data_IF_835049835773
#
_entry.id   IF_835049835773
#
_cell.length_a   1.000
_cell.length_b   1.000
_cell.length_c   1.000
_cell.angle_alpha   90.00
_cell.angle_beta   90.00
_cell.angle_gamma   90.00
#
_symmetry.space_group_name_H-M   'P 1'
#
loop_
_entity.id
_entity.type
_entity.pdbx_description
1 polymer ?
#
# COMPACT_ATOMS: atom_id res chain seq x y z
N UNK A 1 -2.28 46.39 8.72
CA UNK A 1 -2.61 45.11 9.18
C UNK A 1 -3.40 44.16 8.19
N UNK A 2 -2.65 43.38 7.73
CA UNK A 2 -3.11 42.67 6.43
C UNK A 2 -3.10 40.88 7.05
N UNK A 3 -3.79 40.66 7.56
CA UNK A 3 -3.79 38.79 7.67
C UNK A 3 -4.01 38.22 6.36
N UNK A 4 -3.03 37.18 6.11
CA UNK A 4 -3.31 36.26 5.05
C UNK A 4 -3.43 34.94 5.84
N UNK A 5 -5.03 34.24 4.91
CA UNK A 5 -5.73 33.56 5.58
C UNK A 5 -4.44 31.64 4.90
N UNK A 6 -3.89 31.64 6.61
CA UNK A 6 -3.47 30.36 6.28
C UNK A 6 -3.93 28.92 5.59
N UNK A 7 -3.15 28.08 4.80
CA UNK A 7 -3.91 27.70 3.87
C UNK A 7 -4.24 25.97 4.30
N UNK A 8 -5.90 25.90 3.88
CA UNK A 8 -6.61 24.94 4.52
C UNK A 8 -6.46 23.86 3.87
N UNK A 9 -5.87 22.76 4.62
CA UNK A 9 -5.71 21.75 3.97
C UNK A 9 -6.89 20.60 3.28
N UNK A 10 -6.22 20.17 2.03
CA UNK A 10 -7.46 19.88 0.86
C UNK A 10 -8.61 18.68 1.71
N UNK A 11 -10.01 19.02 1.23
CA UNK A 11 -10.65 18.51 1.92
C UNK A 11 -11.07 16.87 0.99
N UNK A 12 -10.55 15.97 1.56
CA UNK A 12 -11.16 14.37 0.90
C UNK A 12 -12.53 14.37 0.26
N UNK A 13 -12.64 14.10 -0.91
CA UNK A 13 -13.71 13.78 -1.90
C UNK A 13 -13.98 11.98 -1.60
N UNK A 14 -14.83 11.67 -1.35
CA UNK A 14 -14.76 10.10 -1.14
C UNK A 14 -15.60 8.78 -1.56
N UNK A 15 -15.14 9.27 -2.60
CA UNK A 15 -15.93 8.04 -3.82
C UNK A 15 -14.87 8.25 -5.04
N UNK A 16 -14.62 6.05 -5.80
CA UNK A 16 -14.03 5.37 -4.57
C UNK A 16 -12.53 4.85 -5.33
N UNK A 17 -11.88 4.31 -4.39
CA UNK A 17 -10.42 3.91 -4.54
C UNK A 17 -10.62 2.79 -6.14
N UNK A 18 -11.84 2.05 -6.40
CA UNK A 18 -11.75 1.09 -7.47
C UNK A 18 -12.05 1.41 -8.63
N UNK A 19 -12.17 3.00 -9.19
CA UNK A 19 -12.49 3.32 -10.53
C UNK A 19 -10.92 3.69 -11.14
N UNK A 20 -10.05 3.99 -10.12
CA UNK A 20 -9.15 4.88 -10.56
C UNK A 20 -7.79 3.96 -11.03
N UNK A 21 -8.20 2.27 -10.14
CA UNK A 21 -7.82 0.84 -10.38
C UNK A 21 -8.41 0.53 -11.86
N UNK A 22 -9.36 0.56 -12.29
CA UNK A 22 -9.86 0.32 -13.60
C UNK A 22 -9.29 1.45 -14.59
N UNK A 23 -8.36 2.59 -14.50
CA UNK A 23 -7.56 3.19 -15.40
C UNK A 23 -6.29 2.12 -15.66
N UNK A 24 -5.90 1.13 -14.61
CA UNK A 24 -4.94 0.35 -15.12
C UNK A 24 -5.30 -1.14 -15.61
N UNK A 25 -6.66 -1.38 -15.84
CA UNK A 25 -7.49 -1.69 -16.86
C UNK A 25 -7.26 -1.57 -18.29
N UNK A 26 -6.65 -0.78 -18.61
CA UNK A 26 -6.43 -0.56 -19.85
C UNK A 26 -5.91 -1.65 -20.83
N UNK A 27 -6.89 -2.37 -21.08
CA UNK A 27 -6.68 -3.20 -22.39
C UNK A 27 -6.18 -3.03 -23.57
N UNK A 28 -4.69 -3.25 -23.94
CA UNK A 28 -3.70 -2.93 -25.38
C UNK A 28 -3.67 -1.62 -25.27
N UNK A 29 -2.92 -0.44 -24.68
CA UNK A 29 -2.27 0.27 -25.15
C UNK A 29 -1.11 0.04 -25.50
N UNK A 30 -1.04 -0.05 -26.90
CA UNK A 30 0.59 -0.04 -27.76
C UNK A 30 0.70 0.45 -27.29
N UNK A 31 2.33 0.20 -26.59
CA UNK A 31 3.21 1.11 -25.75
C UNK A 31 3.88 2.01 -27.14
N UNK A 32 3.05 3.45 -26.63
CA UNK A 32 4.10 4.58 -27.66
C UNK A 32 5.41 4.72 -26.87
N UNK A 33 6.70 5.05 -27.80
CA UNK A 33 7.35 5.49 -27.22
C UNK A 33 7.55 6.02 -25.83
N UNK A 34 8.08 5.20 -24.88
CA UNK A 34 7.46 6.11 -23.45
C UNK A 34 8.13 8.21 -23.52
N UNK A 35 7.74 8.61 -23.09
CA UNK A 35 7.59 10.10 -23.23
C UNK A 35 7.77 10.31 -21.55
N UNK A 36 8.37 9.56 -21.09
CA UNK A 36 9.30 9.98 -19.78
C UNK A 36 10.69 9.10 -19.51
N UNK A 37 11.07 9.67 -18.70
CA UNK A 37 13.08 9.61 -18.59
C UNK A 37 12.92 8.28 -18.03
N UNK A 38 14.06 7.32 -18.14
CA UNK A 38 14.09 6.15 -17.18
C UNK A 38 14.23 6.39 -15.44
N UNK A 39 14.09 5.00 -14.71
CA UNK A 39 13.99 5.29 -13.42
C UNK A 39 15.87 5.27 -12.62
N UNK A 40 16.63 5.63 -13.90
CA UNK A 40 18.37 5.88 -13.65
C UNK A 40 18.57 7.17 -13.38
N UNK A 41 17.35 8.22 -13.77
CA UNK A 41 17.44 9.78 -14.04
C UNK A 41 17.40 9.81 -12.59
N UNK A 42 16.70 9.27 -11.57
CA UNK A 42 16.07 9.82 -10.78
C UNK A 42 16.76 10.05 -9.73
N UNK A 43 17.83 10.82 -9.04
CA UNK A 43 18.47 11.17 -8.25
C UNK A 43 18.74 10.78 -6.56
N UNK A 44 19.56 9.66 -6.12
CA UNK A 44 19.70 9.38 -5.22
C UNK A 44 18.78 10.71 -3.68
N UNK A 45 18.39 10.29 -3.27
CA UNK A 45 17.98 10.85 -1.80
C UNK A 45 19.01 11.33 -1.11
N UNK A 46 19.53 12.69 -0.26
CA UNK A 46 20.70 12.81 0.08
C UNK A 46 20.78 12.43 1.59
N UNK A 47 21.88 12.12 2.14
CA UNK A 47 21.99 11.43 3.27
C UNK A 47 21.11 12.87 4.75
N UNK A 48 21.57 14.41 4.05
CA UNK A 48 20.87 14.78 4.79
C UNK A 48 19.46 15.05 5.16
N UNK A 49 18.91 14.63 4.07
CA UNK A 49 17.25 14.34 3.68
C UNK A 49 16.75 13.39 4.58
N UNK A 50 17.54 12.76 4.37
CA UNK A 50 17.12 11.06 5.44
C UNK A 50 17.15 11.12 7.34
N UNK A 51 18.36 12.06 7.42
CA UNK A 51 18.86 12.43 8.77
C UNK A 51 17.74 13.56 9.54
N UNK A 52 17.25 14.70 8.46
CA UNK A 52 15.85 15.60 9.31
C UNK A 52 14.87 14.75 9.27
N UNK A 53 14.70 13.46 8.18
CA UNK A 53 13.55 12.69 8.89
C UNK A 53 13.58 10.94 9.47
N UNK A 54 14.69 10.96 10.34
CA UNK A 54 15.01 9.72 11.17
C UNK A 54 14.91 10.70 12.56
N UNK A 55 13.59 9.93 13.08
CA UNK A 55 12.93 9.95 14.55
C UNK A 55 14.23 10.22 15.69
N UNK A 56 13.84 10.89 16.63
CA UNK A 56 14.60 10.82 17.88
C UNK A 56 14.74 9.44 18.59
N UNK A 57 13.53 8.84 18.09
CA UNK A 57 13.30 7.37 18.71
C UNK A 57 12.47 6.61 17.86
N UNK A 58 12.04 5.76 17.19
CA UNK A 58 11.52 4.74 16.24
C UNK A 58 10.41 4.44 17.18
N UNK A 59 9.01 4.74 16.32
CA UNK A 59 8.22 4.27 16.95
C UNK A 59 7.58 2.74 16.47
N UNK A 60 7.07 2.28 18.11
CA UNK A 60 7.11 0.40 17.73
C UNK A 60 6.12 -0.12 16.85
N UNK A 61 4.75 1.16 16.90
CA UNK A 61 3.37 1.09 16.20
C UNK A 61 3.35 1.92 15.04
N UNK A 62 2.71 1.77 14.03
CA UNK A 62 2.46 2.76 12.87
C UNK A 62 1.64 3.38 13.42
N UNK A 63 2.21 4.64 12.73
CA UNK A 63 1.07 6.28 13.32
C UNK A 63 0.67 6.33 11.97
N UNK A 64 -0.91 6.67 12.41
CA UNK A 64 -1.68 7.12 11.19
C UNK A 64 -1.39 9.05 10.53
N UNK A 65 -1.04 8.85 9.18
CA UNK A 65 -0.72 10.69 9.22
C UNK A 65 -2.01 11.45 9.49
N UNK A 66 -3.18 10.86 10.25
CA UNK A 66 -4.09 12.20 10.72
C UNK A 66 -4.02 12.36 11.98
N UNK A 67 -3.43 11.91 12.86
CA UNK A 67 -2.49 11.94 14.20
C UNK A 67 -1.68 13.31 14.11
N UNK A 68 -2.35 13.97 15.47
CA UNK A 68 -1.01 15.21 15.73
C UNK A 68 -0.09 14.59 15.72
N UNK A 69 0.36 13.50 16.27
CA UNK A 69 1.86 13.14 16.34
C UNK A 69 2.31 13.16 14.67
N UNK A 70 1.87 12.81 14.24
CA UNK A 70 2.46 12.80 13.06
C UNK A 70 2.85 13.92 12.30
N UNK A 71 2.14 15.43 12.43
CA UNK A 71 2.80 16.58 12.12
C UNK A 71 4.29 16.68 12.54
N UNK A 72 4.43 16.17 13.73
CA UNK A 72 5.62 16.64 14.56
C UNK A 72 6.87 15.49 13.55
N UNK A 73 6.91 14.53 12.55
CA UNK A 73 7.66 13.95 12.14
C UNK A 73 7.36 14.28 10.50
N UNK A 74 6.35 14.84 10.12
CA UNK A 74 6.06 15.33 8.49
C UNK A 74 6.28 16.67 7.84
N UNK A 75 5.70 17.55 8.83
CA UNK A 75 6.42 18.97 8.29
C UNK A 75 7.72 18.94 8.40
N UNK A 76 8.69 19.17 7.75
CA UNK A 76 9.74 19.82 7.56
C UNK A 76 9.39 21.40 7.49
N UNK A 77 9.43 22.06 8.60
CA UNK A 77 9.54 23.69 8.91
C UNK A 77 10.54 24.01 8.66
N UNK A 78 11.58 23.32 8.02
CA UNK A 78 12.73 24.19 7.92
C UNK A 78 13.34 24.27 6.24
N UNK A 79 12.48 23.25 5.62
CA UNK A 79 12.67 22.95 4.12
C UNK A 79 11.80 24.85 3.49
N UNK A 80 12.07 25.13 2.42
CA UNK A 80 11.74 26.35 1.79
C UNK A 80 10.53 25.92 1.10
N UNK A 81 10.77 24.71 0.21
CA UNK A 81 9.82 23.73 0.13
C UNK A 81 9.19 22.58 0.72
N UNK A 82 7.97 22.30 0.98
CA UNK A 82 7.37 21.01 1.57
C UNK A 82 7.71 20.12 0.64
N UNK A 83 8.33 18.91 1.42
CA UNK A 83 8.19 17.41 0.45
C UNK A 83 7.96 16.63 1.33
N UNK A 84 7.52 15.17 0.50
CA UNK A 84 6.80 14.15 1.31
C UNK A 84 7.50 13.00 0.90
N UNK A 85 8.21 12.03 1.82
CA UNK A 85 9.13 11.20 1.51
C UNK A 85 7.75 9.50 1.37
N UNK A 86 7.66 9.29 -0.12
CA UNK A 86 6.15 8.04 0.03
C UNK A 86 6.91 6.89 -0.06
N UNK A 87 6.72 5.76 0.75
CA UNK A 87 7.07 4.27 0.26
C UNK A 87 6.32 3.54 -0.80
N UNK A 88 6.95 3.45 -2.08
CA UNK A 88 6.15 2.63 -3.04
C UNK A 88 6.68 1.13 -2.57
N UNK A 89 5.72 -0.26 -2.81
CA UNK A 89 6.37 -1.18 -2.67
C UNK A 89 4.91 -2.09 -3.75
N UNK A 90 4.03 -1.32 -4.16
CA UNK A 90 3.20 -2.12 -5.09
C UNK A 90 3.88 -1.95 -6.74
N UNK A 91 2.46 -1.64 -7.53
CA UNK A 91 2.77 -1.05 -8.78
C UNK A 91 3.52 0.46 -8.83
N UNK A 92 3.64 1.26 -8.21
CA UNK A 92 4.25 2.40 -8.18
C UNK A 92 6.19 2.34 -8.08
N UNK A 93 5.98 1.06 -8.07
CA UNK A 93 7.58 0.61 -8.22
C UNK A 93 8.25 0.40 -9.96
N UNK A 94 7.10 0.37 -10.25
CA UNK A 94 7.28 0.35 -11.94
C UNK A 94 7.02 2.05 -12.51
N UNK A 95 8.41 2.16 -13.42
CA UNK A 95 8.34 3.76 -14.34
C UNK A 95 7.26 3.92 -14.82
N UNK A 96 7.11 2.53 -16.21
CA UNK A 96 5.33 2.69 -16.85
C UNK A 96 4.17 3.46 -15.77
N UNK A 97 3.85 2.90 -14.57
CA UNK A 97 2.78 3.33 -13.81
C UNK A 97 3.41 4.80 -13.28
N UNK A 98 4.50 4.63 -12.45
CA UNK A 98 4.43 5.95 -11.73
C UNK A 98 5.34 7.61 -12.40
N UNK A 99 6.06 7.35 -13.34
CA UNK A 99 6.57 8.66 -14.15
C UNK A 99 5.43 8.50 -15.11
N UNK A 100 5.31 7.39 -15.83
CA UNK A 100 4.07 7.23 -17.13
C UNK A 100 2.88 7.64 -17.19
N UNK A 101 2.02 6.58 -16.65
CA UNK A 101 0.43 6.51 -16.29
C UNK A 101 -0.15 7.64 -15.73
N UNK A 102 0.87 7.76 -14.23
CA UNK A 102 0.28 8.78 -13.29
C UNK A 102 1.11 10.15 -13.48
N UNK A 103 2.17 10.49 -14.22
CA UNK A 103 2.63 11.13 -14.59
C UNK A 103 3.47 12.03 -13.05
N UNK A 104 3.65 11.30 -12.41
CA UNK A 104 5.02 11.93 -11.19
C UNK A 104 6.34 11.85 -11.48
N UNK A 105 6.54 13.04 -11.01
CA UNK A 105 7.84 13.28 -11.13
C UNK A 105 8.68 13.46 -10.16
N UNK A 106 9.47 12.18 -9.51
CA UNK A 106 10.04 12.18 -7.95
C UNK A 106 11.21 13.18 -7.73
N UNK A 107 11.50 13.85 -6.86
CA UNK A 107 12.86 14.56 -6.62
C UNK A 107 14.35 13.99 -6.60
N UNK A 108 14.15 12.89 -5.51
CA UNK A 108 14.90 11.74 -5.30
C UNK A 108 14.29 10.29 -5.06
N UNK A 109 15.06 9.47 -5.04
CA UNK A 109 14.54 8.10 -4.85
C UNK A 109 16.00 7.33 -3.52
N UNK A 110 15.67 6.57 -3.21
CA UNK A 110 16.08 5.30 -2.14
C UNK A 110 15.52 4.22 -1.61
N UNK A 111 16.25 2.99 -2.34
CA UNK A 111 15.72 1.53 -1.87
C UNK A 111 15.69 1.59 -0.40
N UNK A 112 14.83 0.96 0.29
CA UNK A 112 14.80 0.43 1.43
C UNK A 112 13.46 -0.80 1.84
N UNK A 113 14.12 -1.16 2.75
CA UNK A 113 13.54 -2.15 4.06
C UNK A 113 12.68 -1.52 5.02
N UNK A 114 11.39 -2.09 5.24
CA UNK A 114 10.57 -1.58 6.32
C UNK A 114 10.05 -2.87 7.08
N UNK A 115 10.99 -3.18 8.36
CA UNK A 115 10.65 -4.38 8.68
C UNK A 115 9.59 -4.52 9.60
N UNK A 116 8.83 -3.61 10.16
CA UNK A 116 7.40 -3.47 10.58
C UNK A 116 6.57 -4.19 9.55
N UNK A 117 6.55 -3.98 8.62
CA UNK A 117 5.36 -4.10 7.25
C UNK A 117 5.92 -5.53 6.51
N UNK A 118 5.00 -6.31 6.13
CA UNK A 118 5.02 -7.28 4.77
C UNK A 118 3.99 -6.62 3.84
N UNK A 119 4.75 -7.43 2.81
CA UNK A 119 3.89 -7.37 1.37
C UNK A 119 2.82 -8.46 1.16
N UNK A 120 1.43 -8.47 1.22
CA UNK A 120 0.55 -9.24 0.84
C UNK A 120 -0.41 -8.70 -0.53
N UNK A 121 -0.77 -9.55 -0.75
CA UNK A 121 -2.14 -9.51 -2.19
C UNK A 121 -3.29 -9.87 -1.74
N UNK A 122 -3.98 -8.95 -0.71
CA UNK A 122 -5.01 -9.24 -0.19
C UNK A 122 -6.31 -8.03 -0.31
N UNK A 123 -5.71 -7.36 -1.06
CA UNK A 123 -6.96 -5.79 -1.53
C UNK A 123 -7.45 -6.42 -2.44
N UNK A 124 -8.86 -6.37 -2.95
CA UNK A 124 -9.76 -6.76 -3.72
C UNK A 124 -9.60 -5.60 -5.44
N UNK A 125 -9.23 -6.50 -6.08
CA UNK A 125 -9.94 -5.78 -7.31
C UNK A 125 -11.24 -6.55 -8.01
N UNK A 126 -11.19 -6.74 -9.55
CA UNK A 126 -12.02 -7.39 -10.53
C UNK A 126 -12.09 -8.87 -10.53
N UNK A 127 -12.81 -9.98 -10.10
CA UNK A 127 -12.90 -11.11 -9.92
C UNK A 127 -12.97 -11.75 -11.73
N UNK A 128 -11.90 -12.96 -11.81
CA UNK A 128 -11.62 -13.19 -12.96
C UNK A 128 -10.25 -12.32 -13.84
N UNK A 129 -10.12 -11.40 -13.45
CA UNK A 129 -9.12 -10.49 -14.12
C UNK A 129 -8.15 -10.07 -13.81
N UNK A 130 -8.24 -9.04 -12.10
CA UNK A 130 -7.00 -8.63 -11.61
C UNK A 130 -7.92 -8.80 -10.61
N UNK A 131 -7.73 -10.09 -9.76
CA UNK A 131 -8.97 -10.53 -8.63
C UNK A 131 -8.39 -9.95 -7.33
N UNK A 132 -7.06 -9.81 -6.94
CA UNK A 132 -6.36 -8.95 -5.91
C UNK A 132 -5.11 -7.80 -6.44
N UNK A 133 -4.65 -6.95 -5.77
CA UNK A 133 -3.21 -5.94 -5.89
C UNK A 133 -2.64 -6.43 -4.85
N UNK A 134 -1.47 -5.67 -4.47
CA UNK A 134 -0.76 -5.50 -3.06
C UNK A 134 -1.29 -4.52 -2.20
N UNK A 135 -0.95 -5.08 -1.05
CA UNK A 135 -1.13 -4.07 0.33
C UNK A 135 -0.34 -4.68 1.19
N UNK A 136 -0.27 -3.67 1.80
CA UNK A 136 0.93 -4.19 3.41
C UNK A 136 0.00 -4.55 4.45
N UNK A 137 0.74 -5.33 5.55
CA UNK A 137 -0.12 -5.99 6.66
C UNK A 137 0.91 -5.99 7.78
N UNK A 138 1.13 -5.63 9.29
CA UNK A 138 1.71 -5.38 9.98
C UNK A 138 2.32 -6.83 10.22
N UNK A 139 4.01 -7.07 10.34
CA UNK A 139 4.45 -7.90 10.47
C UNK A 139 4.43 -8.58 11.60
N UNK A 140 3.48 -9.62 12.04
CA UNK A 140 4.11 -10.38 13.76
C UNK A 140 5.39 -10.91 13.13
N UNK A 141 6.24 -10.00 14.20
CA UNK A 141 7.40 -10.74 14.31
C UNK A 141 7.44 -11.98 15.22
N UNK A 142 8.24 -12.92 15.10
CA UNK A 142 8.47 -14.06 15.76
C UNK A 142 9.16 -13.61 17.47
N UNK A 143 8.53 -14.43 18.20
CA UNK A 143 8.86 -13.99 19.43
C UNK A 143 10.13 -14.22 19.72
N UNK A 144 10.74 -13.73 20.19
CA UNK A 144 12.60 -14.24 20.92
C UNK A 144 12.15 -15.35 22.07
N UNK A 145 12.87 -16.32 21.16
CA UNK A 145 12.72 -16.83 22.67
C UNK A 145 13.14 -16.49 23.87
N UNK A 146 12.05 -16.77 25.04
CA UNK A 146 12.51 -16.40 26.14
C UNK A 146 14.00 -17.33 26.51
N UNK A 147 14.61 -16.10 27.61
CA UNK A 147 16.05 -16.83 27.43
C UNK A 147 15.61 -18.19 28.35
N UNK A 148 16.26 -19.55 28.38
CA UNK A 148 16.17 -20.88 29.26
C UNK A 148 16.08 -20.26 30.63
N UNK A 149 15.10 -20.41 31.40
CA UNK A 149 15.28 -20.15 33.22
C UNK A 149 16.07 -21.09 33.36
N UNK A 150 17.52 -20.76 34.22
CA UNK A 150 18.76 -21.49 34.52
C UNK A 150 18.29 -21.55 35.95
N UNK A 151 18.58 -22.65 36.68
CA UNK A 151 18.74 -23.00 37.84
C UNK A 151 19.79 -21.29 38.89
N UNK A 152 19.31 -21.66 39.84
CA UNK A 152 19.64 -20.29 40.62
C UNK A 152 21.24 -20.41 40.71
N UNK A 153 21.99 -19.43 40.43
CA UNK A 153 23.70 -19.43 40.12
C UNK A 153 24.40 -19.65 39.39
N UNK A 154 23.54 -20.13 38.01
CA UNK A 154 24.00 -20.34 36.73
C UNK A 154 23.96 -18.55 36.18
N UNK A 155 24.50 -17.92 36.26
CA UNK A 155 24.65 -17.16 34.77
C UNK A 155 24.82 -17.73 33.70
N UNK A 156 23.67 -16.61 32.63
CA UNK A 156 23.82 -17.33 31.48
C UNK A 156 24.97 -16.98 30.45
N UNK A 157 26.26 -17.78 30.05
CA UNK A 157 27.08 -17.63 29.41
C UNK A 157 26.99 -16.30 28.24
N UNK A 158 26.83 -14.89 28.85
CA UNK A 158 27.94 -13.53 27.61
C UNK A 158 27.90 -14.03 26.72
N UNK A 159 27.25 -14.22 25.67
CA UNK A 159 27.35 -14.36 24.30
C UNK A 159 27.28 -12.79 23.64
N UNK A 160 28.53 -12.47 23.07
CA UNK A 160 28.39 -11.35 22.60
C UNK A 160 27.76 -10.80 21.48
N UNK A 161 27.00 -11.73 20.96
CA UNK A 161 26.49 -11.53 19.79
C UNK A 161 25.24 -12.53 19.91
N UNK A 162 24.13 -12.66 19.89
CA UNK A 162 22.80 -13.65 19.64
C UNK A 162 23.25 -14.61 18.56
N UNK A 163 22.97 -15.84 18.85
CA UNK A 163 23.13 -17.03 18.27
C UNK A 163 22.98 -16.54 16.68
N UNK A 164 23.69 -16.50 15.77
CA UNK A 164 23.89 -15.84 14.31
C UNK A 164 22.80 -17.33 14.08
N UNK A 165 21.03 -17.04 14.05
CA UNK A 165 19.93 -18.49 13.84
C UNK A 165 20.86 -18.12 12.09
N UNK A 166 22.21 -19.01 12.55
CA UNK A 166 22.08 -19.50 10.81
C UNK A 166 21.08 -19.84 9.98
N UNK A 167 20.35 -18.55 8.90
CA UNK A 167 19.61 -18.78 8.34
C UNK A 167 19.37 -20.15 7.61
N UNK A 168 19.51 -21.59 8.29
CA UNK A 168 18.53 -22.31 7.64
C UNK A 168 17.29 -21.81 7.92
N UNK A 169 16.93 -20.91 6.46
CA UNK A 169 15.35 -20.97 6.31
C UNK A 169 14.87 -21.97 6.79
N UNK A 170 13.72 -22.21 7.40
CA UNK A 170 12.42 -23.57 7.98
C UNK A 170 12.31 -24.10 6.72
N UNK A 171 12.44 -25.66 6.32
CA UNK A 171 11.93 -26.13 4.80
C UNK A 171 10.68 -25.49 4.15
N UNK A 172 10.73 -23.78 3.37
CA UNK A 172 10.06 -23.20 2.87
C UNK A 172 9.04 -23.49 2.92
N UNK A 173 8.48 -22.21 4.23
CA UNK A 173 7.14 -22.19 4.63
C UNK A 173 6.48 -22.12 3.01
N UNK A 174 5.30 -22.63 2.89
CA UNK A 174 4.64 -22.05 1.56
C UNK A 174 3.31 -21.47 2.13
N UNK A 175 2.40 -20.42 1.84
CA UNK A 175 1.70 -20.13 1.65
C UNK A 175 0.18 -20.99 1.48
N UNK A 176 -0.76 -20.81 1.21
CA UNK A 176 -2.14 -22.10 0.85
C UNK A 176 -2.22 -22.13 -0.63
N UNK A 177 -1.43 -21.32 -1.17
CA UNK A 177 -1.00 -21.39 -2.61
C UNK A 177 0.04 -22.53 -2.96
N UNK A 178 1.22 -22.10 -2.42
CA UNK A 178 2.03 -22.76 -2.52
C UNK A 178 3.36 -22.07 -3.04
N UNK A 179 3.12 -20.85 -2.61
CA UNK A 179 4.44 -20.31 -2.87
C UNK A 179 4.98 -19.40 -1.41
N UNK A 180 6.33 -19.52 -2.08
CA UNK A 180 7.59 -19.10 -0.67
C UNK A 180 7.29 -17.99 0.06
N UNK A 181 6.80 -18.12 1.71
CA UNK A 181 6.39 -17.16 2.25
C UNK A 181 7.87 -16.28 2.78
N UNK A 182 7.88 -14.88 2.46
CA UNK A 182 8.89 -13.70 2.79
C UNK A 182 8.92 -13.46 4.14
N UNK A 183 10.12 -13.19 4.49
CA UNK A 183 10.57 -13.03 5.84
C UNK A 183 11.69 -11.54 5.92
N UNK A 184 11.93 -11.08 5.28
CA UNK A 184 12.69 -9.94 5.19
C UNK A 184 12.07 -8.31 5.16
N UNK A 185 10.77 -8.27 5.85
CA UNK A 185 9.72 -7.45 6.12
C UNK A 185 9.85 -6.75 4.52
N UNK A 186 9.17 -5.57 4.73
CA UNK A 186 8.57 -5.13 2.70
C UNK A 186 9.89 -4.35 2.20
N UNK A 187 10.25 -4.62 0.80
CA UNK A 187 11.11 -4.21 0.59
C UNK A 187 10.65 -3.42 -0.82
N UNK A 188 10.98 -1.88 -0.69
CA UNK A 188 10.14 -1.33 -1.27
C UNK A 188 11.09 0.07 -1.84
N UNK A 189 10.91 0.90 -2.43
CA UNK A 189 11.40 2.28 -2.74
C UNK A 189 10.95 3.66 -2.31
N UNK A 190 11.35 4.53 -1.69
CA UNK A 190 10.86 5.77 -0.96
C UNK A 190 11.14 7.04 -2.22
N UNK A 191 10.41 7.57 -2.60
CA UNK A 191 10.23 8.70 -3.34
C UNK A 191 9.93 10.06 -2.56
N UNK A 192 11.47 10.58 -3.10
CA UNK A 192 10.73 12.07 -2.28
C UNK A 192 10.01 13.07 -3.18
N UNK A 193 8.78 13.72 -3.16
CA UNK A 193 8.16 13.99 -4.38
C UNK A 193 7.62 15.60 -3.60
N UNK A 194 6.58 16.48 -4.34
CA UNK A 194 5.88 17.40 -3.86
C UNK A 194 4.83 16.94 -3.24
N UNK A 195 4.05 17.78 -2.42
CA UNK A 195 2.44 17.77 -1.91
C UNK A 195 1.97 17.50 -3.26
N UNK A 196 1.80 18.29 -3.80
CA UNK A 196 0.42 18.34 -5.12
C UNK A 196 0.67 16.96 -6.19
N UNK A 197 2.19 15.66 -6.14
CA UNK A 197 2.55 14.73 -6.66
C UNK A 197 1.76 13.72 -5.83
N UNK A 198 2.15 13.85 -4.45
CA UNK A 198 1.53 13.15 -3.53
C UNK A 198 0.04 13.52 -3.33
N UNK A 199 -0.49 13.81 -3.41
CA UNK A 199 -1.92 14.25 -3.33
C UNK A 199 -2.46 13.60 -4.93
N UNK A 200 -1.78 13.46 -6.02
CA UNK A 200 -2.39 12.96 -7.00
C UNK A 200 -2.31 10.88 -6.73
N UNK A 201 -0.80 10.75 -6.06
CA UNK A 201 -0.70 9.72 -5.39
C UNK A 201 -2.07 9.13 -4.86
N UNK A 202 -2.52 9.99 -3.68
CA UNK A 202 -3.49 9.57 -2.67
C UNK A 202 -4.93 9.42 -3.88
N UNK A 203 -4.79 10.38 -4.43
CA UNK A 203 -6.37 10.26 -5.20
C UNK A 203 -6.10 8.61 -5.95
N UNK A 204 -5.22 8.60 -6.75
CA UNK A 204 -4.84 7.52 -7.84
C UNK A 204 -4.94 6.29 -6.87
N UNK A 205 -4.42 6.16 -5.90
CA UNK A 205 -4.49 4.96 -5.43
C UNK A 205 -6.00 4.41 -4.18
N UNK A 206 -6.56 5.68 -4.28
CA UNK A 206 -7.84 5.54 -3.16
C UNK A 206 -7.23 5.64 -1.56
N UNK A 207 -6.27 6.48 -1.45
CA UNK A 207 -6.21 6.71 -0.29
C UNK A 207 -7.14 7.86 0.63
N UNK A 208 -7.50 7.36 1.54
CA UNK A 208 -9.01 7.53 2.00
C UNK A 208 -10.15 7.20 1.98
N UNK A 209 -10.07 5.80 1.12
CA UNK A 209 -11.14 5.46 1.26
C UNK A 209 -10.92 3.75 0.82
N UNK A 210 -9.75 3.45 0.52
CA UNK A 210 -9.31 1.78 0.26
C UNK A 210 -8.14 1.79 1.38
N UNK A 211 -7.16 2.82 1.29
CA UNK A 211 -6.05 2.82 1.90
C UNK A 211 -6.07 4.21 3.19
N UNK A 212 -5.99 3.85 4.29
CA UNK A 212 -5.07 4.59 4.95
C UNK A 212 -4.00 5.01 4.89
N UNK A 213 -3.57 6.57 4.90
CA UNK A 213 -2.14 6.29 4.99
C UNK A 213 -1.42 6.35 6.61
N UNK A 214 -0.19 6.22 6.35
CA UNK A 214 0.38 5.68 7.60
C UNK A 214 2.06 5.47 7.37
N UNK A 215 2.52 6.31 8.84
CA UNK A 215 4.22 6.42 8.80
C UNK A 215 4.75 4.73 9.10
N UNK A 216 5.54 4.81 8.39
CA UNK A 216 6.28 3.22 8.82
C UNK A 216 8.25 3.48 8.85
N UNK A 217 8.93 3.11 9.55
CA UNK A 217 10.08 2.84 10.10
C UNK A 217 10.90 2.48 8.66
N UNK A 218 11.64 3.50 8.05
CA UNK A 218 12.63 2.46 7.12
C UNK A 218 14.12 2.80 7.03
N UNK A 219 14.39 1.53 6.60
CA UNK A 219 15.79 1.33 6.98
C UNK A 219 16.52 1.42 5.14
N UNK A 220 17.50 2.40 4.86
CA UNK A 220 17.72 2.35 3.92
C UNK A 220 18.74 1.34 3.33
N UNK A 221 18.50 0.60 1.73
CA UNK A 221 19.23 -0.60 1.20
C UNK A 221 20.91 0.29 0.09
N UNK A 222 21.85 0.45 0.69
CA UNK A 222 22.44 0.99 -0.20
C UNK A 222 22.57 0.37 -1.70
N UNK A 223 22.93 1.30 -2.84
CA UNK A 223 22.81 0.28 -3.74
C UNK A 223 23.71 -0.30 -4.15
N UNK A 224 23.99 -1.35 -5.52
CA UNK A 224 25.19 -2.21 -5.76
C UNK A 224 26.27 -1.33 -5.93
N UNK A 225 26.63 -0.20 -5.13
CA UNK A 225 27.90 0.26 -5.75
C UNK A 225 28.97 -0.76 -5.88
N UNK A 226 30.10 -0.85 -7.24
CA UNK A 226 31.40 -1.12 -7.56
C UNK A 226 32.24 -1.15 -6.89
N UNK A 227 32.59 -2.09 -6.02
CA UNK A 227 33.53 -2.51 -4.90
C UNK A 227 34.32 -0.60 -4.45
N UNK A 228 34.01 -0.39 -3.44
CA UNK A 228 34.98 0.58 -2.84
C UNK A 228 36.14 0.58 -2.49
N UNK A 229 37.01 0.87 -3.34
CA UNK A 229 38.67 1.03 -2.64
C UNK A 229 38.98 0.89 -1.20
N UNK A 230 38.33 1.77 -0.95
CA UNK A 230 38.13 1.79 0.75
C UNK A 230 37.00 1.18 1.50
N UNK A 231 36.00 0.35 2.05
CA UNK A 231 35.13 0.25 3.26
C UNK A 231 35.37 1.32 4.12
N UNK A 232 34.84 2.27 4.52
CA UNK A 232 34.46 3.09 6.07
C UNK A 232 33.93 1.98 6.59
N UNK A 233 34.24 1.44 7.82
CA UNK A 233 32.83 0.89 8.56
C UNK A 233 31.58 1.37 8.00
N UNK A 234 30.63 0.65 7.24
CA UNK A 234 29.34 1.82 7.38
C UNK A 234 28.79 1.89 8.32
N UNK A 235 28.80 3.14 8.84
CA UNK A 235 27.95 3.42 9.98
C UNK A 235 26.60 2.64 9.61
N UNK A 236 25.67 2.01 10.51
CA UNK A 236 24.62 0.98 10.60
C UNK A 236 24.01 2.40 9.82
N UNK A 237 23.17 2.13 8.85
CA UNK A 237 22.22 2.86 8.26
C UNK A 237 20.45 3.24 9.30
N UNK A 238 20.65 4.60 9.83
CA UNK A 238 19.29 5.23 10.48
C UNK A 238 18.07 4.84 10.02
N UNK A 239 17.05 4.06 10.91
CA UNK A 239 16.16 4.51 10.06
C UNK A 239 15.39 5.74 9.64
N UNK A 240 14.48 5.83 8.85
CA UNK A 240 13.60 7.13 8.96
C UNK A 240 12.34 6.58 8.67
N UNK A 241 11.33 7.52 8.35
CA UNK A 241 10.02 7.66 8.50
C UNK A 241 9.45 8.10 6.75
N UNK A 242 8.74 7.18 6.61
CA UNK A 242 8.36 7.34 5.43
C UNK A 242 6.60 7.12 5.02
N UNK A 243 5.92 8.38 5.00
CA UNK A 243 4.23 7.94 4.63
C UNK A 243 4.13 6.32 3.57
N UNK A 244 3.64 5.56 4.04
CA UNK A 244 2.91 4.38 3.21
C UNK A 244 1.52 4.26 3.18
N UNK A 245 0.92 3.31 2.00
CA UNK A 245 -0.83 3.45 2.15
C UNK A 245 -0.78 1.72 2.19
N UNK A 246 -1.98 1.65 3.66
CA UNK A 246 -2.07 0.48 3.99
C UNK A 246 -3.74 0.56 3.86
N UNK A 247 -4.09 -0.91 3.66
CA UNK A 247 -5.55 -0.87 3.55
C UNK A 247 -5.82 -1.90 5.05
N UNK A 248 -6.71 -1.67 5.92
CA UNK A 248 -6.79 -2.29 7.29
C UNK A 248 -8.12 -2.77 6.73
N UNK A 249 -7.49 -3.95 7.14
CA UNK A 249 -8.56 -5.72 6.93
C UNK A 249 -10.15 -5.55 7.78
N UNK A 250 -9.95 -5.32 8.81
CA UNK A 250 -11.58 -4.90 10.00
C UNK A 250 -11.49 -3.43 10.05
N UNK A 251 -12.70 -2.70 9.31
CA UNK A 251 -13.03 -1.59 9.50
C UNK A 251 -12.56 -1.52 10.87
N UNK A 252 -12.35 -0.50 11.87
CA UNK A 252 -12.08 -0.17 12.87
C UNK A 252 -13.41 0.58 13.39
N UNK A 253 -14.25 -0.52 14.10
CA UNK A 253 -15.88 0.05 14.62
C UNK A 253 -15.68 1.57 15.30
N UNK A 254 -16.35 2.59 15.15
CA UNK A 254 -16.04 3.80 16.00
C UNK A 254 -16.50 3.33 17.16
N UNK A 255 -15.24 3.15 18.21
CA UNK A 255 -15.87 2.75 19.11
C UNK A 255 -15.02 1.68 19.40
N UNK A 256 -14.04 0.92 18.98
CA UNK A 256 -12.69 -0.21 19.70
C UNK A 256 -11.79 0.23 20.16
N UNK A 257 -11.77 0.72 21.28
CA UNK A 257 -10.71 1.39 21.83
C UNK A 257 -9.43 0.63 22.14
N UNK A 258 -8.76 0.33 20.95
CA UNK A 258 -6.78 0.06 20.79
C UNK A 258 -6.41 1.43 20.50
N UNK A 259 -6.46 2.62 20.23
CA UNK A 259 -5.91 3.58 20.29
C UNK A 259 -5.31 4.05 21.51
N UNK A 260 -4.39 4.58 22.01
CA UNK A 260 -4.63 5.46 23.23
C UNK A 260 -4.80 6.82 23.30
N UNK A 261 -6.16 6.65 24.08
CA UNK A 261 -6.84 8.88 24.24
C UNK A 261 -6.96 8.98 23.20
N UNK A 262 -7.74 9.03 22.42
CA UNK A 262 -8.35 10.08 21.72
C UNK A 262 -9.71 10.81 22.10
N UNK A 263 -9.59 11.28 23.60
CA UNK A 263 -10.64 11.64 23.39
C UNK A 263 -10.61 12.75 22.71
N UNK A 264 -11.35 12.75 21.46
CA UNK A 264 -12.41 13.65 20.96
C UNK A 264 -13.95 14.06 21.64
N UNK A 265 -13.15 15.10 22.49
CA UNK A 265 -13.98 16.22 22.61
C UNK A 265 -13.95 17.37 21.75
N UNK A 266 -14.12 16.88 20.76
CA UNK A 266 -14.84 18.16 19.61
C UNK A 266 -16.28 18.00 19.50
N UNK A 267 -16.78 19.18 19.79
CA UNK A 267 -17.78 19.79 20.04
C UNK A 267 -18.73 19.38 19.20
N UNK A 268 -20.31 19.29 18.99
CA UNK A 268 -21.46 20.05 18.55
C UNK A 268 -21.77 19.93 17.73
N UNK A 269 -21.62 19.14 16.24
CA UNK A 269 -21.79 19.06 15.05
C UNK A 269 -22.62 17.65 15.24
N UNK A 270 -24.05 17.68 15.36
CA UNK A 270 -24.73 16.41 15.02
C UNK A 270 -24.49 16.06 13.40
N UNK A 271 -24.17 15.08 13.66
CA UNK A 271 -23.70 14.35 11.92
C UNK A 271 -25.76 14.26 11.21
N UNK A 272 -25.13 14.72 9.87
CA UNK A 272 -26.13 14.75 9.22
C UNK A 272 -27.06 13.73 9.29
N UNK A 273 -28.45 13.25 9.30
CA UNK A 273 -29.11 12.76 9.16
C UNK A 273 -28.69 11.29 8.08
N UNK A 274 -28.32 11.73 6.97
CA UNK A 274 -27.88 10.91 5.91
C UNK A 274 -26.31 10.62 6.43
N UNK A 275 -25.31 11.37 7.05
CA UNK A 275 -23.83 10.34 7.27
C UNK A 275 -24.43 9.68 8.20
N UNK A 276 -25.02 9.61 9.19
CA UNK A 276 -25.67 8.47 9.89
C UNK A 276 -26.70 7.32 9.41
N UNK A 277 -27.24 7.62 8.21
CA UNK A 277 -27.71 6.33 7.32
C UNK A 277 -26.92 5.46 6.75
N UNK A 278 -25.76 6.55 6.14
CA UNK A 278 -24.16 6.40 5.64
C UNK A 278 -23.55 5.05 6.75
N UNK A 279 -23.36 5.53 7.43
CA UNK A 279 -22.76 4.71 8.53
C UNK A 279 -23.22 3.57 8.82
N UNK A 280 -24.46 3.36 8.70
CA UNK A 280 -25.30 2.52 9.14
C UNK A 280 -25.01 1.26 8.28
N UNK A 281 -25.41 2.21 6.63
CA UNK A 281 -25.70 1.22 5.24
C UNK A 281 -24.15 0.51 5.11
N UNK A 282 -23.06 1.67 5.98
CA UNK A 282 -21.84 0.81 5.56
C UNK A 282 -21.40 -0.14 6.62
N UNK A 283 -22.20 0.13 7.68
CA UNK A 283 -21.51 -1.05 8.65
C UNK A 283 -22.59 -2.49 8.37
N UNK A 284 -23.98 -2.46 7.50
CA UNK A 284 -24.64 -3.20 7.49
C UNK A 284 -23.94 -4.08 6.43
N UNK A 285 -23.62 -3.51 5.22
CA UNK A 285 -23.27 -3.87 3.88
C UNK A 285 -21.56 -4.06 3.96
N UNK A 286 -20.80 -3.74 4.37
CA UNK A 286 -19.19 -3.75 4.51
C UNK A 286 -18.82 -4.41 5.64
N UNK A 287 -19.15 -5.34 5.80
CA UNK A 287 -18.49 -6.33 6.41
C UNK A 287 -17.13 -6.94 5.87
N UNK A 288 -16.28 -6.85 6.57
CA UNK A 288 -14.70 -6.82 6.26
C UNK A 288 -14.18 -7.73 5.32
N UNK A 289 -12.81 -6.88 4.73
CA UNK A 289 -12.35 -7.41 3.55
C UNK A 289 -11.74 -8.81 3.91
N UNK A 290 -11.85 -9.36 2.57
CA UNK A 290 -12.30 -10.94 2.77
C UNK A 290 -11.79 -11.67 3.42
N UNK A 291 -12.21 -12.30 4.55
CA UNK A 291 -11.74 -13.09 5.79
C UNK A 291 -9.90 -14.24 6.09
N UNK A 292 -9.60 -14.67 4.62
CA UNK A 292 -8.85 -15.01 4.33
C UNK A 292 -7.81 -14.35 3.44
N UNK A 293 -6.59 -13.80 3.85
CA UNK A 293 -5.51 -13.23 3.24
C UNK A 293 -4.77 -13.92 1.93
N UNK A 294 -5.05 -15.30 1.69
CA UNK A 294 -4.57 -15.45 0.73
C UNK A 294 -5.38 -16.32 -0.51
N UNK A 295 -6.90 -15.77 -0.29
CA UNK A 295 -7.90 -15.74 -0.94
C UNK A 295 -7.70 -16.06 -2.68
N UNK A 296 -6.80 -14.87 -3.39
CA UNK A 296 -6.35 -14.86 -4.58
C UNK A 296 -4.91 -14.28 -4.61
N UNK A 297 -4.54 -15.02 -6.13
CA UNK A 297 -3.22 -14.30 -6.36
C UNK A 297 -3.34 -13.54 -7.27
N UNK A 298 -2.53 -12.21 -7.12
CA UNK A 298 -2.26 -10.97 -8.38
C UNK A 298 -2.61 -11.68 -9.74
N UNK A 299 -2.98 -10.94 -10.56
CA UNK A 299 -2.48 -11.33 -12.04
C UNK A 299 -1.26 -11.35 -12.60
N UNK A 300 -1.04 -11.81 -13.49
CA UNK A 300 0.37 -11.93 -14.39
C UNK A 300 1.13 -10.19 -15.08
N UNK A 301 0.28 -9.53 -14.91
CA UNK A 301 -0.02 -8.46 -15.65
C UNK A 301 0.65 -7.54 -14.64
N UNK A 302 -0.21 -7.87 -13.03
CA UNK A 302 0.05 -6.72 -12.00
C UNK A 302 1.34 -7.21 -11.27
N UNK A 303 1.42 -8.41 -11.38
CA UNK A 303 2.72 -9.07 -10.86
C UNK A 303 3.80 -8.73 -11.42
N UNK A 304 3.98 -8.34 -12.96
CA UNK A 304 5.35 -7.92 -13.62
C UNK A 304 5.10 -6.29 -13.63
N UNK A 305 4.15 -5.78 -13.20
CA UNK A 305 4.68 -4.19 -12.83
C UNK A 305 5.69 -4.28 -11.53
N UNK A 306 5.11 -5.40 -10.64
CA UNK A 306 6.33 -5.07 -9.45
C UNK A 306 7.30 -5.90 -9.88
N UNK A 307 7.41 -7.35 -10.80
CA UNK A 307 8.91 -7.18 -10.87
C UNK A 307 9.59 -6.45 -11.86
N UNK A 308 9.12 -5.91 -12.59
CA UNK A 308 9.51 -5.08 -13.57
C UNK A 308 10.16 -3.79 -12.31
N UNK A 309 9.58 -3.36 -11.68
CA UNK A 309 10.03 -2.31 -10.93
C UNK A 309 11.03 -2.52 -9.75
N UNK A 310 10.93 -3.37 -9.22
CA UNK A 310 12.44 -4.26 -9.06
C UNK A 310 13.48 -4.36 -8.92
N UNK A 311 13.20 -4.60 -10.75
CA UNK A 311 14.87 -5.05 -11.48
C UNK A 311 15.28 -3.50 -11.89
N UNK A 312 14.03 -2.30 -11.97
CA UNK A 312 14.68 -1.12 -12.74
C UNK A 312 15.09 -0.35 -11.18
N UNK A 313 15.02 -0.48 -10.20
CA UNK A 313 15.40 -0.09 -8.96
C UNK A 313 17.10 -1.04 -8.28
N UNK A 314 17.05 -1.94 -9.14
CA UNK A 314 17.69 -2.97 -8.77
C UNK A 314 17.71 -3.26 -6.76
N UNK A 315 16.67 -3.78 -6.92
CA UNK A 315 16.64 -4.22 -5.26
C UNK A 315 17.18 -5.71 -4.72
N UNK A 316 17.49 -5.72 -3.73
CA UNK A 316 18.23 -7.16 -3.41
C UNK A 316 17.80 -8.10 -4.39
N UNK A 317 18.73 -9.03 -4.72
CA UNK A 317 18.52 -9.83 -5.80
C UNK A 317 17.42 -11.43 -5.06
N UNK A 318 17.92 -11.85 -3.90
CA UNK A 318 16.74 -12.25 -2.99
C UNK A 318 15.14 -12.08 -2.62
N UNK A 319 15.10 -10.73 -3.10
CA UNK A 319 13.74 -10.18 -2.93
C UNK A 319 13.13 -10.57 -4.67
N UNK A 320 14.09 -10.28 -5.16
CA UNK A 320 13.42 -10.26 -7.00
C UNK A 320 13.91 -11.84 -7.42
N UNK A 321 14.14 -12.73 -6.52
CA UNK A 321 14.07 -14.24 -6.82
C UNK A 321 13.01 -14.50 -6.38
N UNK A 322 12.22 -14.55 -4.91
CA UNK A 322 11.21 -14.06 -4.43
C UNK A 322 10.14 -13.97 -5.08
N UNK A 323 9.75 -13.00 -5.71
CA UNK A 323 8.91 -11.99 -6.38
C UNK A 323 8.81 -13.11 -7.49
N UNK A 324 9.87 -13.04 -8.54
CA UNK A 324 9.99 -14.39 -9.45
C UNK A 324 9.31 -15.76 -9.38
N UNK A 325 8.89 -15.93 -8.45
CA UNK A 325 8.78 -17.08 -8.03
C UNK A 325 6.98 -17.54 -7.54
N UNK A 326 6.67 -16.10 -7.18
CA UNK A 326 5.42 -16.46 -6.73
C UNK A 326 4.21 -16.67 -7.92
N UNK A 327 2.90 -17.57 -8.11
CA UNK A 327 2.22 -17.51 -8.84
C UNK A 327 1.49 -16.28 -9.75
N UNK A 328 1.45 -16.22 -10.53
CA UNK A 328 0.03 -15.11 -11.42
C UNK A 328 -1.16 -16.01 -11.18
N UNK A 329 -2.18 -15.32 -10.87
CA UNK A 329 -3.63 -15.87 -11.39
C UNK A 329 -3.69 -16.30 -12.95
N UNK A 330 -4.28 -17.65 -13.11
CA UNK A 330 -4.56 -17.91 -14.87
C UNK A 330 -5.72 -19.00 -14.56
N UNK A 331 -6.76 -18.31 -15.69
CA UNK A 331 -7.87 -18.79 -16.10
C UNK A 331 -7.17 -20.33 -16.51
N UNK A 332 -7.65 -21.38 -16.08
CA UNK A 332 -7.45 -22.76 -16.31
C UNK A 332 -8.31 -24.00 -17.14
N UNK A 333 -9.62 -22.93 -16.21
CA UNK A 333 -10.63 -23.85 -16.74
C UNK A 333 -11.45 -22.98 -18.18
N UNK A 334 -12.05 -23.29 -19.13
CA UNK A 334 -13.19 -23.36 -20.08
C UNK A 334 -14.44 -22.66 -19.30
N UNK A 335 -14.59 -23.09 -18.07
CA UNK A 335 -15.72 -22.22 -17.01
C UNK A 335 -15.16 -21.25 -16.54
N UNK A 336 -14.32 -21.07 -15.95
CA UNK A 336 -13.77 -20.24 -15.43
C UNK A 336 -13.61 -18.99 -16.79
N UNK A 337 -12.73 -19.68 -17.92
CA UNK A 337 -13.40 -18.49 -18.95
C UNK A 337 -14.91 -17.41 -19.40
N UNK A 338 -15.50 -18.71 -19.02
CA UNK A 338 -17.43 -17.80 -19.28
C UNK A 338 -17.43 -17.34 -18.22
N UNK A 339 -16.95 -17.84 -17.27
CA UNK A 339 -17.04 -16.85 -15.64
C UNK A 339 -16.48 -14.63 -15.74
N UNK A 340 -15.30 -15.03 -15.98
CA UNK A 340 -14.80 -14.01 -16.66
C UNK A 340 -15.57 -13.00 -18.01
N UNK A 341 -15.79 -13.75 -18.62
CA UNK A 341 -17.01 -12.64 -19.96
C UNK A 341 -17.75 -12.62 -19.20
N UNK A 342 -18.47 -13.24 -18.33
CA UNK A 342 -19.91 -13.03 -17.70
C UNK A 342 -19.78 -11.65 -17.12
N UNK A 343 -18.15 -12.12 -15.50
CA UNK A 343 -18.58 -10.86 -14.54
C UNK A 343 -17.68 -9.86 -15.23
N UNK A 344 -16.90 -10.16 -16.52
CA UNK A 344 -16.56 -8.12 -17.15
C UNK A 344 -17.69 -7.65 -17.95
N UNK A 345 -18.16 -8.53 -18.70
CA UNK A 345 -19.31 -8.00 -19.46
C UNK A 345 -21.07 -7.41 -18.38
N UNK A 346 -20.75 -7.97 -17.37
CA UNK A 346 -21.51 -7.00 -15.91
C UNK A 346 -20.85 -5.88 -15.39
N UNK A 347 -19.95 -5.83 -14.77
CA UNK A 347 -18.98 -4.61 -14.40
C UNK A 347 -18.50 -3.40 -14.92
N UNK A 348 -17.63 -3.96 -16.32
CA UNK A 348 -17.56 -2.68 -17.09
C UNK A 348 -18.18 -2.00 -17.48
N UNK A 349 -19.34 -2.05 -17.98
CA UNK A 349 -20.91 -1.40 -18.26
C UNK A 349 -21.10 -0.34 -17.07
N UNK A 350 -21.45 -1.25 -16.26
CA UNK A 350 -21.57 -0.50 -14.91
C UNK A 350 -20.62 0.71 -14.21
N UNK A 351 -18.81 -0.19 -14.31
CA UNK A 351 -18.24 1.15 -14.41
C UNK A 351 -18.15 2.15 -15.37
N UNK A 352 -18.21 1.83 -16.19
CA UNK A 352 -18.38 3.34 -17.31
C UNK A 352 -18.99 4.15 -17.52
N UNK A 353 -20.51 3.59 -16.66
CA UNK A 353 -21.59 4.46 -16.99
C UNK A 353 -21.49 5.43 -16.04
N UNK A 354 -20.92 4.60 -14.39
CA UNK A 354 -20.49 5.28 -13.36
C UNK A 354 -19.70 6.24 -13.55
N UNK A 355 -18.40 6.15 -14.53
CA UNK A 355 -17.72 6.96 -14.86
C UNK A 355 -18.08 8.24 -15.71
N UNK A 356 -19.13 8.23 -16.55
CA UNK A 356 -19.56 9.04 -17.24
C UNK A 356 -20.48 9.86 -16.27
N UNK A 357 -21.90 9.13 -15.34
CA UNK A 357 -22.09 9.68 -14.57
C UNK A 357 -21.37 10.73 -13.61
N UNK A 358 -20.48 10.40 -13.02
CA UNK A 358 -19.26 10.95 -12.61
C UNK A 358 -19.12 12.19 -12.95
N UNK A 359 -18.66 11.95 -14.03
CA UNK A 359 -18.05 13.26 -15.01
C UNK A 359 -19.35 14.32 -15.39
N UNK A 360 -20.40 13.74 -14.91
CA UNK A 360 -21.63 14.81 -15.48
C UNK A 360 -22.28 15.30 -14.16
N UNK A 361 -22.25 14.75 -13.25
CA UNK A 361 -22.37 14.84 -11.83
C UNK A 361 -21.89 15.37 -10.91
N UNK A 362 -20.49 15.87 -11.56
CA UNK A 362 -19.11 16.37 -10.70
C UNK A 362 -19.96 18.18 -10.61
N UNK A 363 -19.64 18.81 -9.36
CA UNK A 363 -19.19 20.03 -9.40
C UNK A 363 -18.35 20.20 -10.08
N UNK A 364 -17.88 21.83 -9.97
CA UNK A 364 -16.83 22.28 -10.45
C UNK A 364 -15.46 22.44 -9.48
N UNK A 365 -15.60 21.42 -8.61
CA UNK A 365 -14.55 20.90 -7.72
C UNK A 365 -14.29 19.71 -7.94
N UNK A 366 -14.57 18.95 -9.10
CA UNK A 366 -14.63 17.43 -9.15
C UNK A 366 -15.04 16.28 -8.21
N UNK A 367 -15.77 16.85 -7.05
CA UNK A 367 -16.75 16.23 -5.77
C UNK A 367 -18.10 15.60 -6.83
N UNK A 368 -18.12 14.13 -6.43
CA UNK A 368 -19.39 13.65 -6.83
C UNK A 368 -20.00 13.19 -5.86
N UNK A 369 -21.60 13.65 -6.70
CA UNK A 369 -22.53 13.51 -5.00
C UNK A 369 -22.31 12.31 -4.08
N UNK A 370 -22.16 12.43 -2.88
CA UNK A 370 -22.36 11.34 -1.77
C UNK A 370 -22.84 10.10 -1.83
N UNK A 371 -24.12 10.26 -2.41
CA UNK A 371 -25.61 8.97 -2.88
C UNK A 371 -24.76 8.28 -3.89
N UNK A 372 -23.42 8.95 -5.03
CA UNK A 372 -23.46 8.19 -5.80
C UNK A 372 -22.33 7.46 -5.51
N UNK A 373 -21.51 8.03 -4.89
CA UNK A 373 -20.67 6.95 -4.23
C UNK A 373 -20.51 5.99 -3.40
N UNK A 374 -21.79 6.18 -2.52
CA UNK A 374 -22.55 5.00 -1.96
C UNK A 374 -22.86 3.88 -2.52
N UNK A 375 -23.47 4.34 -3.78
CA UNK A 375 -24.45 3.69 -4.93
C UNK A 375 -23.29 2.52 -5.59
N UNK A 376 -22.31 2.53 -6.30
CA UNK A 376 -21.07 2.25 -6.96
C UNK A 376 -20.42 1.36 -5.25
N UNK A 377 -19.78 1.63 -4.13
CA UNK A 377 -19.28 0.73 -3.00
C UNK A 377 -20.17 -0.52 -3.02
N UNK A 378 -21.84 -0.14 -2.84
CA UNK A 378 -23.29 -0.85 -3.16
C UNK A 378 -22.98 -2.42 -3.97
N UNK A 379 -22.87 -1.93 -5.42
CA UNK A 379 -22.69 -2.46 -6.62
C UNK A 379 -21.80 -3.29 -6.66
N UNK A 380 -20.51 -2.84 -5.96
CA UNK A 380 -19.35 -3.25 -6.16
C UNK A 380 -19.27 -4.71 -5.72
N UNK A 381 -19.94 -4.32 -3.71
CA UNK A 381 -19.73 -5.34 -2.76
C UNK A 381 -20.86 -5.97 -2.87
N UNK A 382 -22.29 -6.35 -4.16
CA UNK A 382 -23.28 -7.09 -4.73
C UNK A 382 -22.43 -7.68 -5.79
N UNK A 383 -21.65 -7.74 -6.26
CA UNK A 383 -20.96 -8.16 -7.44
C UNK A 383 -19.90 -9.58 -6.40
N UNK A 384 -18.93 -8.69 -5.70
CA UNK A 384 -18.72 -9.50 -4.68
C UNK A 384 -19.43 -10.96 -4.14
N UNK A 385 -21.02 -10.36 -3.51
CA UNK A 385 -21.36 -11.48 -3.19
C UNK A 385 -21.91 -12.77 -4.36
N UNK A 386 -22.21 -11.92 -4.79
CA UNK A 386 -22.84 -12.84 -6.43
C UNK A 386 -21.74 -13.95 -7.04
N UNK A 387 -20.30 -13.06 -7.12
CA UNK A 387 -19.22 -14.18 -7.04
C UNK A 387 -18.79 -14.87 -6.13
N UNK A 388 -19.38 -14.63 -5.07
CA UNK A 388 -19.16 -16.21 -3.64
C UNK A 388 -19.92 -16.85 -3.91
N UNK A 389 -21.02 -16.53 -4.22
CA UNK A 389 -22.44 -17.49 -3.75
C UNK A 389 -23.00 -18.25 -4.67
N UNK A 390 -22.18 -17.83 -6.34
CA UNK A 390 -23.10 -17.89 -7.66
C UNK A 390 -21.85 -18.50 -8.85
N UNK A 391 -20.68 -17.34 -8.60
CA UNK A 391 -19.80 -17.31 -9.73
C UNK A 391 -18.62 -18.61 -9.11
N UNK A 392 -18.46 -18.53 -8.17
CA UNK A 392 -17.19 -19.51 -7.18
C UNK A 392 -17.54 -20.87 -7.46
N UNK A 393 -18.55 -21.26 -6.61
CA UNK A 393 -19.16 -22.32 -7.07
C UNK A 393 -19.42 -23.01 -8.49
N UNK A 394 -19.86 -22.55 -9.35
CA UNK A 394 -20.39 -22.95 -10.72
C UNK A 394 -18.84 -22.50 -11.74
N UNK A 395 -18.52 -21.76 -11.62
CA UNK A 395 -17.49 -21.63 -12.43
C UNK A 395 -16.01 -21.54 -12.34
N UNK A 396 -15.81 -21.90 -10.94
CA UNK A 396 -14.56 -21.92 -10.46
C UNK A 396 -13.90 -20.83 -9.64
N UNK A 397 -12.76 -21.26 -8.52
CA UNK A 397 -12.16 -20.04 -8.16
C UNK A 397 -11.22 -19.31 -8.83
N UNK A 398 -10.93 -18.23 -7.98
CA UNK A 398 -9.99 -17.01 -8.39
C UNK A 398 -8.67 -17.42 -7.98
N UNK A 399 -8.27 -18.89 -7.36
CA UNK A 399 -6.81 -19.74 -7.24
C UNK A 399 -6.30 -20.31 -8.08
#
# INVERSE_FOLDING_TARGET
MDQTPAPQPPKSSCAPAILDRIWDLNFKRAVPTPNYPPISSIPQTSPARLQRATPKECPDKHILSSTPEANDYLYDHTASTPTVLYLAYGSNLCAQTFLGQRGIRPISAVNVSAPSLSLTFDLPGIAYQEPCFANTAPRKLPKVPKPPTLPPGLDPPNYPFPPLSSASQPPGRKNGHGDPVWDGGLIGVVYEVTPEDYATIIKTEGGGTSYRDILCPCIPIPKKVGVPEKPPFPDLPRPFLAHTLYAPRIPTKPGDGDGPGGDDDDDGDEKSPLDKLKDRWREMLLQPVRPDPEYAQPSARYLQLIIDGAAEHGLPDAYQAWLARLQPYTITTRRQAIGQCLVVGLVLPLVGLFLALSKWLADDRGKIPAWLALALETVLHLVWIAYDRVFKPIFGDDL
#
